data_IF_091150530799
#
_entry.id   IF_091150530799
#
_cell.length_a   1.000
_cell.length_b   1.000
_cell.length_c   1.000
_cell.angle_alpha   90.00
_cell.angle_beta   90.00
_cell.angle_gamma   90.00
#
_symmetry.space_group_name_H-M   'P 1'
#
loop_
_entity.id
_entity.type
_entity.pdbx_description
1 polymer ?
#
# COMPACT_ATOMS: atom_id res chain seq x y z
N UNK A 1 15.15 -8.55 7.34
CA UNK A 1 15.27 -7.44 6.33
C UNK A 1 14.02 -6.92 5.95
N UNK A 2 14.17 -5.66 6.60
CA UNK A 2 12.95 -5.39 6.29
C UNK A 2 12.35 -4.74 4.80
N UNK A 3 11.37 -5.62 3.99
CA UNK A 3 11.01 -5.61 2.43
C UNK A 3 10.76 -3.58 2.30
N UNK A 4 11.10 -3.52 1.21
CA UNK A 4 10.61 -1.85 0.80
C UNK A 4 8.95 -2.35 0.38
N UNK A 5 8.16 -1.40 0.91
CA UNK A 5 6.72 -1.22 0.46
C UNK A 5 6.49 -1.26 -1.29
N UNK A 6 7.49 -0.57 -2.01
CA UNK A 6 7.63 -0.58 -3.17
C UNK A 6 7.55 -1.37 -4.23
N UNK A 7 8.51 -2.54 -3.30
CA UNK A 7 8.45 -4.08 -3.93
C UNK A 7 7.13 -5.08 -3.65
N UNK A 8 6.84 -4.41 -2.54
CA UNK A 8 6.04 -5.40 -2.13
C UNK A 8 4.40 -5.39 -3.31
N UNK A 9 3.43 -6.51 -3.12
CA UNK A 9 2.31 -6.24 -3.85
C UNK A 9 1.42 -5.95 -2.86
N UNK A 10 0.35 -4.82 -3.48
CA UNK A 10 -0.77 -4.53 -2.60
C UNK A 10 -1.59 -5.51 -1.87
N UNK A 11 -1.72 -6.92 -2.14
CA UNK A 11 -1.96 -7.68 -1.96
C UNK A 11 -1.02 -7.55 -0.41
N UNK A 12 0.56 -8.49 -1.06
CA UNK A 12 0.69 -8.28 0.73
C UNK A 12 0.87 -7.14 1.91
N UNK A 13 1.01 -6.00 1.23
CA UNK A 13 1.10 -4.80 1.80
C UNK A 13 -0.32 -4.96 3.15
N UNK A 14 -1.33 -5.68 2.32
CA UNK A 14 -3.10 -5.06 2.84
C UNK A 14 -3.07 -6.29 3.98
N UNK A 15 -1.94 -7.32 3.44
CA UNK A 15 -2.23 -9.20 4.28
C UNK A 15 -1.79 -8.39 5.36
N UNK A 16 0.05 -7.30 5.08
CA UNK A 16 0.23 -7.39 6.64
C UNK A 16 -0.67 -6.03 7.66
N UNK A 17 -0.69 -5.42 6.98
CA UNK A 17 -1.64 -5.03 7.97
C UNK A 17 -3.20 -4.09 6.82
N UNK A 18 -4.46 -4.27 7.31
CA UNK A 18 -5.77 -3.91 6.62
C UNK A 18 -5.70 -2.50 6.18
N UNK A 19 -5.39 -1.77 7.77
CA UNK A 19 -5.83 -0.68 7.54
C UNK A 19 -4.77 0.16 6.66
N UNK A 20 -3.71 -0.27 5.94
CA UNK A 20 -3.59 0.19 4.66
C UNK A 20 -3.81 0.33 3.62
N UNK A 21 -4.82 -0.15 3.27
CA UNK A 21 -6.47 -0.10 2.20
C UNK A 21 -6.91 1.86 2.63
N UNK A 22 -6.89 1.88 3.71
CA UNK A 22 -7.50 3.72 4.03
C UNK A 22 -6.54 4.51 3.32
N UNK A 23 -5.22 4.07 3.84
CA UNK A 23 -4.44 5.40 3.42
C UNK A 23 -4.22 5.41 2.04
N UNK A 24 -4.54 3.92 1.27
CA UNK A 24 -3.93 3.99 -0.33
C UNK A 24 -4.90 4.32 -0.81
N UNK A 25 -6.37 4.16 -0.07
CA UNK A 25 -8.08 5.29 -0.76
C UNK A 25 -7.79 6.37 -0.70
N UNK A 26 -6.87 7.17 0.44
CA UNK A 26 -6.89 9.08 0.47
C UNK A 26 -5.77 9.49 -0.61
N UNK A 27 -4.91 8.45 -0.78
CA UNK A 27 -3.72 8.96 -2.00
C UNK A 27 -4.17 8.53 -3.27
N UNK A 28 -5.43 8.27 -3.51
CA UNK A 28 -6.22 8.10 -4.91
C UNK A 28 -6.31 6.88 -5.70
N UNK A 29 -5.90 5.53 -4.87
CA UNK A 29 -5.91 4.40 -5.12
C UNK A 29 -7.34 3.79 -4.57
N UNK A 30 -8.79 4.84 -5.15
CA UNK A 30 -10.07 4.40 -5.30
C UNK A 30 -10.48 3.26 -5.43
N UNK A 31 -10.20 2.42 -6.75
CA UNK A 31 -10.39 1.55 -7.32
C UNK A 31 -10.09 -0.04 -6.13
N UNK A 32 -9.04 0.29 -5.11
CA UNK A 32 -8.58 -0.73 -4.34
C UNK A 32 -10.32 -0.74 -3.11
N UNK A 33 -10.88 0.42 -3.17
CA UNK A 33 -11.99 0.52 -2.34
C UNK A 33 -12.82 -0.99 -2.78
N UNK A 34 -12.90 -0.85 -3.96
CA UNK A 34 -14.69 -1.69 -4.79
C UNK A 34 -13.39 -3.56 -4.17
N UNK A 35 -14.31 -4.51 -3.64
CA UNK A 35 -13.62 -5.42 -3.01
C UNK A 35 -13.60 -6.39 -4.27
N UNK A 36 -13.89 -6.61 -5.52
CA UNK A 36 -13.45 -6.98 -6.54
C UNK A 36 -12.63 -6.83 -7.31
N UNK A 37 -12.48 -5.55 -7.44
CA UNK A 37 -11.23 -4.96 -8.20
C UNK A 37 -9.59 -5.13 -7.39
N UNK A 38 -10.22 -5.02 -6.05
CA UNK A 38 -8.89 -5.14 -4.66
C UNK A 38 -8.64 -6.88 -4.94
N UNK A 39 -9.63 -7.69 -5.45
CA UNK A 39 -9.14 -8.98 -5.67
C UNK A 39 -8.31 -9.38 -6.51
N UNK A 40 -8.47 -8.76 -8.02
CA UNK A 40 -7.78 -8.71 -9.00
C UNK A 40 -6.47 -7.79 -9.24
N UNK A 41 -6.29 -6.56 -8.86
CA UNK A 41 -5.58 -5.86 -9.05
C UNK A 41 -4.37 -5.67 -7.34
N UNK A 42 -5.07 -6.19 -6.44
CA UNK A 42 -3.93 -6.23 -5.64
C UNK A 42 -2.79 -7.12 -5.54
N UNK A 43 -3.53 -8.67 -6.33
CA UNK A 43 -2.34 -9.73 -6.19
C UNK A 43 -1.54 -9.39 -7.57
N UNK A 44 -1.82 -8.38 -8.42
CA UNK A 44 -1.34 -8.04 -9.91
C UNK A 44 0.25 -7.87 -10.07
N UNK A 45 -0.50 -6.27 -8.94
CA UNK A 45 0.90 -5.04 -9.06
C UNK A 45 1.50 -4.90 -7.84
N UNK A 46 2.85 -4.70 -7.82
CA UNK A 46 3.45 -3.87 -7.14
C UNK A 46 3.07 -2.53 -6.74
N UNK A 47 3.26 -2.40 -5.23
CA UNK A 47 3.08 -0.18 -5.16
C UNK A 47 3.54 0.30 -6.11
N UNK A 48 5.19 0.41 -6.37
CA UNK A 48 5.92 0.59 -7.65
C UNK A 48 5.09 0.55 -9.03
N UNK A 49 4.63 -0.27 -9.30
CA UNK A 49 3.90 -0.63 -10.29
C UNK A 49 2.70 0.18 -10.29
N UNK A 50 2.15 0.36 -8.98
CA UNK A 50 0.81 1.15 -9.36
C UNK A 50 1.29 2.50 -9.48
N UNK A 51 1.84 3.05 -8.79
CA UNK A 51 2.46 4.78 -9.02
C UNK A 51 3.08 4.86 -10.46
N UNK A 52 3.58 4.01 -10.85
CA UNK A 52 4.03 3.85 -12.20
C UNK A 52 2.88 4.30 -13.19
N UNK A 53 1.42 3.55 -13.49
CA UNK A 53 0.13 3.25 -13.82
C UNK A 53 -0.57 4.99 -13.36
N UNK A 54 -0.16 5.35 -12.14
CA UNK A 54 -1.08 6.69 -11.73
C UNK A 54 -0.18 7.34 -10.74
N UNK A 55 1.04 8.35 -11.59
CA UNK A 55 1.65 8.67 -11.12
C UNK A 55 1.41 10.24 -9.82
N UNK A 56 1.53 10.03 -8.63
CA UNK A 56 1.65 11.04 -7.67
C UNK A 56 2.25 12.27 -7.94
N UNK A 57 2.14 13.32 -7.14
CA UNK A 57 3.04 14.80 -6.90
C UNK A 57 4.24 13.58 -5.95
N UNK A 58 5.28 14.61 -5.74
CA UNK A 58 6.70 13.62 -5.10
C UNK A 58 6.13 13.83 -3.94
N UNK A 59 5.63 14.99 -2.93
CA UNK A 59 4.95 14.99 -1.77
C UNK A 59 3.96 14.03 -1.36
N UNK A 60 3.03 13.75 -2.14
CA UNK A 60 2.15 12.72 -1.83
C UNK A 60 2.60 11.48 -2.01
N UNK A 61 3.41 10.88 -2.82
CA UNK A 61 4.35 9.55 -3.01
C UNK A 61 4.91 9.54 -1.63
N UNK A 62 6.13 10.01 -1.40
CA UNK A 62 6.60 10.47 0.29
C UNK A 62 5.04 10.01 1.44
N UNK A 63 4.55 11.11 1.52
CA UNK A 63 3.52 10.61 2.53
C UNK A 63 3.01 9.50 2.73
N UNK A 64 2.75 8.92 1.25
CA UNK A 64 1.92 7.31 1.17
C UNK A 64 3.00 6.30 1.78
N UNK A 65 4.20 6.41 1.36
CA UNK A 65 5.52 5.63 1.80
C UNK A 65 5.89 5.83 3.04
N UNK A 66 6.02 7.14 4.03
CA UNK A 66 6.16 7.36 4.92
C UNK A 66 4.89 6.45 6.26
N UNK A 67 3.28 6.90 5.70
CA UNK A 67 2.38 6.41 6.25
C UNK A 67 2.47 4.44 6.48
N UNK A 68 2.94 4.09 5.11
CA UNK A 68 3.01 2.78 5.37
C UNK A 68 4.21 2.12 6.05
N UNK A 69 4.77 2.83 5.61
CA UNK A 69 6.04 2.28 6.16
C UNK A 69 5.73 2.53 8.16
N UNK A 70 5.06 3.42 8.55
CA UNK A 70 4.41 3.56 10.08
C UNK A 70 3.44 2.67 10.66
N UNK A 71 2.81 2.01 9.48
CA UNK A 71 1.90 1.30 9.78
C UNK A 71 2.29 -0.38 10.09
N UNK A 72 2.82 -0.54 8.78
CA UNK A 72 4.07 -2.08 8.86
C UNK A 72 5.06 -2.10 10.06
N UNK A 73 5.48 -0.69 10.61
CA UNK A 73 6.29 -1.08 11.67
C UNK A 73 5.41 -0.97 13.28
N UNK A 74 4.15 -0.32 13.39
CA UNK A 74 3.90 -0.67 14.44
C UNK A 74 2.88 -2.17 14.35
N UNK A 75 2.80 -2.83 13.25
CA UNK A 75 2.28 -4.27 13.08
C UNK A 75 3.06 -5.13 13.57
N UNK A 76 5.19 -4.77 13.47
CA UNK A 76 5.98 -5.49 14.11
C UNK A 76 6.00 -5.44 15.75
N UNK A 77 5.46 -4.40 16.05
CA UNK A 77 4.97 -3.45 17.70
C UNK A 77 4.18 -4.63 18.66
N UNK A 78 2.91 -4.72 17.74
CA UNK A 78 1.94 -5.57 18.06
C UNK A 78 1.96 -6.95 18.26
N UNK A 79 3.15 -7.66 17.51
CA UNK A 79 3.37 -9.36 17.81
C UNK A 79 4.52 -9.63 18.47
N UNK A 80 4.84 -8.43 19.17
CA UNK A 80 5.90 -8.81 20.16
C UNK A 80 5.86 -8.96 21.31
#
# INVERSE_FOLDING_TARGET
MANDPLEMKVSEILEANPAALGVLVEHGFTPLAQPYLRKLLAHTVTLEQALRLRPLAPERERSLLDQLGDLLADTAEVRA
#
